data_IF_339115384165
#
_entry.id   IF_339115384165
#
_cell.length_a   1.000
_cell.length_b   1.000
_cell.length_c   1.000
_cell.angle_alpha   90.00
_cell.angle_beta   90.00
_cell.angle_gamma   90.00
#
_symmetry.space_group_name_H-M   'P 1'
#
loop_
_entity.id
_entity.type
_entity.pdbx_description
1 polymer ?
#
# COMPACT_ATOMS: atom_id res chain seq x y z
N UNK A 1 12.56 -20.88 -1.28
CA UNK A 1 11.18 -21.46 -1.79
C UNK A 1 10.85 -20.97 -3.37
N UNK A 2 10.65 -21.68 -4.46
CA UNK A 2 10.07 -21.26 -5.70
C UNK A 2 8.42 -20.69 -5.44
N UNK A 3 7.98 -20.25 -6.54
CA UNK A 3 6.75 -19.32 -5.92
C UNK A 3 5.92 -20.45 -6.59
N UNK A 4 4.54 -20.48 -5.51
CA UNK A 4 3.42 -21.26 -6.62
C UNK A 4 3.08 -20.76 -8.12
N UNK A 5 2.42 -21.63 -9.10
CA UNK A 5 2.35 -21.42 -10.07
C UNK A 5 1.17 -20.16 -10.04
N UNK A 6 0.64 -20.07 -9.05
CA UNK A 6 -0.75 -19.03 -9.24
C UNK A 6 0.16 -17.96 -8.65
N UNK A 7 0.83 -17.84 -8.01
CA UNK A 7 1.82 -16.44 -7.62
C UNK A 7 2.45 -15.94 -8.72
N UNK A 8 3.05 -16.98 -9.36
CA UNK A 8 4.06 -16.67 -10.59
C UNK A 8 3.47 -15.99 -11.58
N UNK A 9 1.94 -16.52 -11.70
CA UNK A 9 1.21 -16.44 -12.69
C UNK A 9 0.92 -14.40 -12.72
N UNK A 10 0.61 -14.18 -11.09
CA UNK A 10 0.19 -13.18 -10.63
C UNK A 10 0.99 -12.17 -10.85
N UNK A 11 2.66 -12.44 -10.22
CA UNK A 11 3.40 -11.74 -10.67
C UNK A 11 3.71 -11.19 -11.86
N UNK A 12 3.57 -11.74 -13.27
CA UNK A 12 3.78 -11.61 -14.34
C UNK A 12 2.32 -10.44 -15.07
N UNK A 13 1.46 -10.83 -14.35
CA UNK A 13 0.43 -9.58 -14.78
C UNK A 13 0.79 -9.08 -14.04
N UNK A 14 1.16 -9.07 -13.03
CA UNK A 14 1.11 -6.99 -12.36
C UNK A 14 2.74 -6.26 -13.08
N UNK A 15 3.38 -7.11 -13.32
CA UNK A 15 4.67 -6.55 -14.16
C UNK A 15 4.09 -6.47 -15.19
N UNK A 16 2.86 -6.89 -16.11
CA UNK A 16 2.47 -6.56 -17.37
C UNK A 16 1.58 -5.04 -17.15
N UNK A 17 0.65 -5.26 -15.61
CA UNK A 17 -0.90 -4.16 -15.89
C UNK A 17 0.24 -2.47 -15.69
N UNK A 18 1.29 -3.47 -14.40
CA UNK A 18 1.91 -1.75 -14.36
C UNK A 18 2.77 -1.30 -15.22
N UNK A 19 3.54 -1.78 -16.01
CA UNK A 19 4.52 -1.38 -17.13
C UNK A 19 3.28 -0.66 -18.50
N UNK A 20 1.86 -0.93 -18.70
CA UNK A 20 1.00 -0.49 -19.57
C UNK A 20 0.69 0.70 -18.61
N UNK A 21 0.15 0.54 -17.74
CA UNK A 21 -0.51 1.91 -16.48
C UNK A 21 0.20 3.00 -16.26
N UNK A 22 1.74 2.60 -16.05
CA UNK A 22 2.71 3.55 -15.35
C UNK A 22 4.10 3.82 -15.98
N UNK A 23 4.27 2.72 -16.76
CA UNK A 23 5.46 2.87 -18.02
C UNK A 23 6.54 2.27 -17.31
N UNK A 24 6.26 1.40 -16.09
CA UNK A 24 7.70 0.57 -15.12
C UNK A 24 7.53 0.52 -13.42
N UNK A 25 7.74 0.17 -12.88
CA UNK A 25 8.29 -0.41 -11.67
C UNK A 25 9.72 -0.28 -11.14
N UNK A 26 9.61 -0.34 -9.68
CA UNK A 26 10.94 -1.48 -9.26
C UNK A 26 10.60 -2.40 -8.82
N UNK A 27 11.70 -2.98 -8.38
CA UNK A 27 11.38 -4.41 -7.06
C UNK A 27 12.27 -3.69 -6.08
N UNK A 28 11.32 -4.08 -5.24
CA UNK A 28 12.26 -4.22 -3.80
C UNK A 28 13.25 -5.33 -3.89
N UNK A 29 13.90 -5.54 -2.40
CA UNK A 29 14.42 -6.82 -1.84
C UNK A 29 13.93 -8.28 -1.81
N UNK A 30 12.78 -7.60 -1.49
CA UNK A 30 11.40 -9.00 -1.04
C UNK A 30 10.81 -9.41 -2.26
N UNK A 31 11.10 -8.72 -3.63
CA UNK A 31 10.27 -9.01 -4.92
C UNK A 31 9.29 -8.36 -4.64
N UNK A 32 8.86 -7.46 -4.29
CA UNK A 32 7.36 -6.75 -4.29
C UNK A 32 7.83 -5.53 -5.29
N UNK A 33 6.77 -5.45 -6.17
CA UNK A 33 6.79 -3.83 -6.75
C UNK A 33 6.77 -2.51 -6.24
N UNK A 34 7.19 -1.57 -6.52
CA UNK A 34 7.42 -0.22 -5.97
C UNK A 34 7.08 0.83 -7.09
N UNK A 35 6.80 1.74 -6.67
CA UNK A 35 6.17 2.74 -7.75
C UNK A 35 6.28 4.35 -6.79
N UNK A 36 6.33 5.10 -8.04
CA UNK A 36 6.66 6.44 -6.58
C UNK A 36 5.44 7.02 -7.44
N UNK A 37 4.50 8.04 -6.71
CA UNK A 37 3.59 8.10 -7.39
C UNK A 37 2.96 9.61 -6.50
N UNK A 38 3.28 10.75 -6.82
CA UNK A 38 3.41 11.99 -5.94
C UNK A 38 4.83 12.27 -5.56
N UNK A 39 4.59 12.43 -4.03
CA UNK A 39 5.54 11.88 -2.77
C UNK A 39 5.35 10.82 -2.19
N UNK A 40 4.46 9.77 -2.62
CA UNK A 40 3.76 9.02 -1.95
C UNK A 40 4.95 7.28 -2.91
N UNK A 41 5.18 6.96 -2.16
CA UNK A 41 6.13 5.26 -2.36
C UNK A 41 5.11 4.64 -1.92
N UNK A 42 4.73 3.62 -3.13
CA UNK A 42 3.56 2.68 -3.41
C UNK A 42 4.39 1.34 -3.39
N UNK A 43 3.75 -0.15 -3.01
CA UNK A 43 3.90 -1.41 -2.67
C UNK A 43 2.95 -1.88 -3.20
N UNK A 44 3.56 -2.76 -4.12
CA UNK A 44 2.17 -3.48 -4.57
C UNK A 44 2.64 -5.08 -4.16
N UNK A 45 2.05 -5.96 -3.51
CA UNK A 45 2.51 -6.99 -3.16
C UNK A 45 1.79 -7.99 -3.48
N UNK A 46 2.43 -8.78 -4.14
CA UNK A 46 1.40 -10.30 -4.28
C UNK A 46 1.39 -11.10 -3.49
N UNK A 47 0.25 -11.98 -3.13
CA UNK A 47 0.79 -12.71 -2.07
C UNK A 47 -0.03 -14.13 -1.84
N UNK A 48 0.71 -15.37 -1.88
CA UNK A 48 -0.57 -16.46 -2.19
C UNK A 48 -1.45 -16.32 -0.88
N UNK A 49 -2.87 -16.88 -0.61
CA UNK A 49 -3.29 -16.69 0.83
C UNK A 49 -4.18 -17.94 0.51
N UNK A 50 -5.19 -18.28 0.40
CA UNK A 50 -5.64 -19.65 0.66
C UNK A 50 -5.41 -20.59 -0.83
N UNK A 51 -5.44 -21.98 -1.03
CA UNK A 51 -4.99 -22.86 -1.90
C UNK A 51 -5.66 -22.78 -2.95
N UNK A 52 -4.30 -22.61 -4.02
CA UNK A 52 -4.74 -21.80 -5.67
C UNK A 52 -5.33 -20.28 -5.72
N UNK A 53 -5.54 -19.78 -4.70
CA UNK A 53 -5.99 -17.98 -4.65
C UNK A 53 -4.78 -17.50 -4.06
N UNK A 54 -5.02 -16.23 -4.33
CA UNK A 54 -4.33 -15.01 -4.16
C UNK A 54 -4.79 -13.60 -4.13
N UNK A 55 -3.72 -12.74 -3.49
CA UNK A 55 -4.27 -11.56 -2.92
C UNK A 55 -3.11 -10.37 -3.96
N UNK A 56 -3.59 -9.12 -4.11
CA UNK A 56 -2.89 -7.77 -4.13
C UNK A 56 -2.82 -7.15 -3.10
N UNK A 57 -1.95 -6.99 -2.24
CA UNK A 57 -2.05 -5.64 -1.55
C UNK A 57 -1.29 -4.62 -2.10
N UNK A 58 -1.91 -3.59 -2.52
CA UNK A 58 -1.42 -2.17 -2.62
C UNK A 58 -1.19 -1.36 -1.39
N UNK A 59 -0.43 -0.91 -0.82
CA UNK A 59 0.27 -0.65 0.70
C UNK A 59 1.25 0.91 0.29
N UNK A 60 0.71 2.30 0.83
CA UNK A 60 1.65 3.28 0.72
C UNK A 60 1.78 3.60 3.00
N UNK A 61 3.58 3.84 2.43
CA UNK A 61 3.81 4.26 4.47
C UNK A 61 3.89 5.71 4.09
N UNK A 62 3.34 6.23 5.55
CA UNK A 62 2.02 7.60 5.52
C UNK A 62 2.95 8.22 6.73
N UNK A 63 3.51 7.44 7.97
CA UNK A 63 4.29 8.54 8.62
C UNK A 63 5.16 7.25 9.70
N UNK A 64 5.76 7.89 10.60
CA UNK A 64 6.59 7.14 11.25
C UNK A 64 7.17 7.74 12.08
N UNK A 65 6.62 7.05 13.53
CA UNK A 65 6.90 7.60 14.68
C UNK A 65 6.25 9.05 15.10
N UNK A 66 5.13 9.18 14.75
CA UNK A 66 4.16 10.03 15.32
C UNK A 66 3.57 9.39 16.96
N UNK A 67 2.78 10.54 17.51
CA UNK A 67 2.56 9.89 19.03
C UNK A 67 1.60 11.01 19.54
N UNK A 68 0.87 10.66 20.35
CA UNK A 68 0.92 9.64 21.18
C UNK A 68 0.06 8.16 20.37
N UNK A 69 0.58 7.60 20.89
CA UNK A 69 0.20 5.73 19.83
C UNK A 69 -1.68 5.84 20.31
N UNK A 70 -2.44 6.02 21.46
CA UNK A 70 -3.42 5.84 21.77
C UNK A 70 -4.37 6.95 20.82
N UNK A 71 -3.83 7.98 20.77
CA UNK A 71 -4.65 9.04 19.89
C UNK A 71 -4.78 9.46 18.53
N UNK A 72 -3.11 8.66 18.30
CA UNK A 72 -2.89 8.37 16.79
C UNK A 72 -3.80 7.35 16.31
N UNK A 73 -3.70 6.35 17.25
CA UNK A 73 -4.77 4.71 17.08
C UNK A 73 -6.56 5.42 16.82
N UNK A 74 -6.73 6.35 17.70
CA UNK A 74 -8.48 7.03 17.98
C UNK A 74 -8.48 7.54 16.94
N UNK A 75 -7.45 8.68 16.23
CA UNK A 75 -7.52 9.11 14.48
C UNK A 75 -7.34 8.36 13.89
N UNK A 76 -6.79 7.35 13.32
CA UNK A 76 -7.17 6.46 12.15
C UNK A 76 -8.05 5.68 12.25
N UNK A 77 -8.71 5.09 13.31
CA UNK A 77 -9.90 4.48 13.35
C UNK A 77 -10.94 5.11 12.85
N UNK A 78 -11.20 6.58 13.32
CA UNK A 78 -12.30 7.54 13.42
C UNK A 78 -12.03 8.17 11.54
N UNK A 79 -10.62 8.08 11.04
CA UNK A 79 -10.58 8.31 9.66
C UNK A 79 -10.94 7.25 8.74
N UNK A 80 -10.52 6.00 8.83
CA UNK A 80 -11.32 4.62 8.31
C UNK A 80 -12.47 4.37 8.47
N UNK A 81 -13.05 5.06 9.49
CA UNK A 81 -14.59 5.19 9.40
C UNK A 81 -15.30 5.86 7.66
N UNK A 82 -14.86 7.03 7.48
CA UNK A 82 -14.99 7.93 6.85
C UNK A 82 -14.57 7.36 5.58
N UNK A 83 -13.35 6.81 5.00
CA UNK A 83 -12.72 6.47 3.96
C UNK A 83 -13.02 5.27 2.74
N UNK A 84 -13.78 5.11 1.88
CA UNK A 84 -14.61 4.12 1.25
C UNK A 84 -13.22 2.65 0.98
N UNK A 85 -12.23 3.38 0.11
CA UNK A 85 -11.50 2.88 -0.84
C UNK A 85 -10.15 2.90 0.46
N UNK A 86 -9.81 1.37 0.85
CA UNK A 86 -8.56 1.52 1.45
C UNK A 86 -8.63 1.82 2.94
N UNK A 87 -7.85 2.04 3.86
CA UNK A 87 -7.63 1.68 5.26
C UNK A 87 -6.29 1.94 5.86
N UNK A 88 -6.19 2.80 6.87
CA UNK A 88 -4.97 2.96 7.95
C UNK A 88 -5.11 1.58 8.55
N UNK A 89 -3.86 1.54 8.77
CA UNK A 89 -3.05 0.57 9.95
C UNK A 89 -1.84 1.15 10.66
N UNK A 90 -1.60 0.59 11.78
CA UNK A 90 -0.52 1.01 12.57
C UNK A 90 0.31 -0.42 13.30
N UNK A 91 1.45 0.02 12.70
CA UNK A 91 2.35 -1.10 13.47
C UNK A 91 3.14 -0.59 14.43
N UNK A 92 2.15 -1.49 16.16
CA UNK A 92 2.56 -1.11 17.33
C UNK A 92 4.34 -0.96 17.55
N UNK A 93 4.71 -2.21 17.31
CA UNK A 93 6.20 -1.84 17.24
C UNK A 93 7.48 -0.97 16.91
N UNK A 94 6.86 -0.37 15.62
CA UNK A 94 7.91 0.41 14.85
C UNK A 94 7.06 1.90 14.72
N UNK A 95 5.97 1.69 15.10
CA UNK A 95 5.00 3.42 15.01
C UNK A 95 4.90 3.76 13.76
N UNK A 96 5.04 3.01 12.45
CA UNK A 96 4.95 2.68 11.43
C UNK A 96 3.59 2.85 11.40
N UNK A 97 3.13 3.95 10.30
CA UNK A 97 1.21 4.19 9.71
C UNK A 97 1.17 3.66 8.14
N UNK A 98 0.52 2.91 7.69
CA UNK A 98 0.48 2.29 6.57
C UNK A 98 -1.40 3.07 5.76
N UNK A 99 -1.15 2.85 4.83
CA UNK A 99 -2.51 2.98 4.29
C UNK A 99 -2.43 2.34 2.98
N UNK A 100 -3.64 0.75 3.26
CA UNK A 100 -3.36 -0.02 1.98
C UNK A 100 -5.09 -0.58 1.68
N UNK A 101 -4.79 -1.39 0.58
CA UNK A 101 -5.95 -1.75 0.36
C UNK A 101 -5.78 -3.23 -0.43
N UNK A 102 -6.82 -4.00 -0.21
CA UNK A 102 -6.30 -5.62 -0.89
C UNK A 102 -6.88 -6.15 -1.98
N UNK A 103 -6.80 -6.24 -3.41
CA UNK A 103 -7.38 -6.68 -4.33
C UNK A 103 -7.07 -8.13 -4.67
N UNK A 104 -8.31 -8.99 -5.15
CA UNK A 104 -8.54 -10.52 -5.46
C UNK A 104 -7.52 -10.99 -6.74
N UNK A 105 -6.70 -11.04 -6.45
CA UNK A 105 -5.49 -11.38 -6.93
C UNK A 105 -5.64 -12.05 -8.73
N UNK A 106 -6.56 -13.21 -8.33
CA UNK A 106 -7.04 -13.95 -9.35
C UNK A 106 -8.25 -13.38 -10.47
N UNK A 107 -9.01 -12.39 -9.92
CA UNK A 107 -9.42 -11.61 -10.63
C UNK A 107 -9.02 -10.23 -11.13
N UNK A 108 -8.11 -10.05 -10.74
CA UNK A 108 -6.82 -8.85 -11.49
C UNK A 108 -7.45 -8.36 -12.79
N UNK A 109 -8.01 -6.87 -12.98
CA UNK A 109 -7.58 -6.91 -14.36
C UNK A 109 -6.66 -5.30 -14.51
N UNK A 110 -6.50 -4.79 -15.48
CA UNK A 110 -5.39 -3.40 -15.41
C UNK A 110 -6.01 -2.54 -14.25
N UNK A 111 -6.85 -2.08 -14.51
CA UNK A 111 -8.14 -0.90 -14.28
C UNK A 111 -8.48 -1.03 -13.05
N UNK A 112 -8.39 -1.80 -12.31
CA UNK A 112 -8.65 -1.60 -10.96
C UNK A 112 -7.42 -1.70 -10.33
N UNK A 113 -6.42 -2.53 -10.52
CA UNK A 113 -4.82 -2.16 -10.36
C UNK A 113 -4.06 -0.65 -10.42
N UNK A 114 -4.79 -0.18 -11.40
CA UNK A 114 -4.31 1.33 -11.76
C UNK A 114 -4.85 2.39 -11.04
N UNK A 115 -6.29 1.96 -10.59
CA UNK A 115 -7.58 2.89 -9.94
C UNK A 115 -6.80 2.66 -8.49
N UNK A 116 -6.45 1.05 -7.84
CA UNK A 116 -5.70 0.90 -6.99
C UNK A 116 -4.94 1.66 -6.23
N UNK A 117 -3.78 1.74 -6.92
CA UNK A 117 -2.32 2.75 -6.43
C UNK A 117 -2.75 4.08 -6.88
N UNK A 118 -3.79 4.32 -7.82
CA UNK A 118 -3.80 5.97 -7.80
C UNK A 118 -4.30 6.66 -6.83
N UNK A 119 -5.44 5.74 -5.96
CA UNK A 119 -6.47 6.02 -5.07
C UNK A 119 -5.37 5.96 -3.50
N UNK A 120 -4.65 5.20 -3.55
CA UNK A 120 -3.82 4.94 -2.40
C UNK A 120 -2.91 6.18 -2.43
N UNK A 121 -2.49 6.32 -3.43
CA UNK A 121 -1.38 7.51 -3.63
C UNK A 121 -1.73 8.80 -3.10
N UNK A 122 -2.68 9.03 -4.04
CA UNK A 122 -3.54 10.37 -3.61
C UNK A 122 -3.70 10.40 -2.32
N UNK A 123 -4.79 9.65 -1.35
CA UNK A 123 -4.86 9.26 -0.17
C UNK A 123 -4.08 9.53 0.88
N UNK A 124 -2.86 8.71 0.53
CA UNK A 124 -1.32 8.74 1.52
C UNK A 124 -0.93 10.00 1.71
N UNK A 125 -1.02 11.10 -0.07
CA UNK A 125 -0.21 11.89 -0.13
C UNK A 125 -1.16 13.51 0.66
N UNK A 126 -2.52 13.01 1.10
CA UNK A 126 -3.07 13.85 1.80
C UNK A 126 -3.00 13.75 3.26
N UNK A 127 -3.25 12.55 3.21
CA UNK A 127 -2.56 12.44 5.25
C UNK A 127 -1.21 12.55 5.86
N UNK A 128 -0.43 12.11 4.84
CA UNK A 128 1.23 12.32 5.30
C UNK A 128 0.90 13.70 6.27
N UNK A 129 0.76 14.83 5.16
CA UNK A 129 0.91 16.01 5.95
C UNK A 129 0.06 16.32 7.28
N UNK A 130 -1.42 16.10 6.92
CA UNK A 130 -2.22 16.05 8.29
C UNK A 130 -1.51 15.29 9.21
N UNK A 131 -1.55 14.24 9.35
CA UNK A 131 -0.74 13.06 10.68
C UNK A 131 0.71 13.62 10.72
N UNK A 132 1.57 14.22 10.39
CA UNK A 132 2.74 15.10 10.74
C UNK A 132 2.33 16.17 11.28
N UNK A 133 1.06 16.82 11.18
CA UNK A 133 0.95 18.21 11.53
C UNK A 133 0.13 17.78 12.84
N UNK A 134 -0.28 16.88 13.27
CA UNK A 134 -0.94 16.81 14.41
C UNK A 134 -0.17 15.84 15.45
N UNK A 135 0.62 15.11 14.95
CA UNK A 135 0.91 13.80 15.73
C UNK A 135 2.37 13.91 15.48
N UNK A 136 3.04 14.74 15.18
CA UNK A 136 4.56 14.54 14.42
C UNK A 136 5.09 13.37 13.92
N UNK A 137 6.21 13.21 13.78
CA UNK A 137 6.69 11.97 13.42
C UNK A 137 7.13 12.08 12.26
N UNK A 138 7.95 11.34 10.85
CA UNK A 138 8.37 11.33 10.13
C UNK A 138 7.62 11.19 8.78
N UNK A 139 6.95 11.43 7.51
CA UNK A 139 6.77 11.54 6.25
C UNK A 139 7.17 10.40 5.44
N UNK A 140 6.92 9.91 4.45
CA UNK A 140 7.67 9.06 3.94
C UNK A 140 8.76 10.13 3.10
N UNK A 141 10.19 9.90 2.73
CA UNK A 141 11.32 10.66 2.38
C UNK A 141 11.73 11.30 3.70
N UNK A 142 11.80 11.08 4.73
CA UNK A 142 12.15 11.76 6.45
C UNK A 142 12.73 10.77 6.74
N UNK A 143 12.91 9.33 6.48
CA UNK A 143 13.19 8.40 7.00
C UNK A 143 13.72 7.32 6.34
#
# INVERSE_FOLDING_TARGET
MPDSEALATLKSTISKYLQESFGGFLKDQNDNFVLQAGSARILVVPIDWVEGQTLVKVVALVNSGGGPADELSKYLIAENLKLIFGKFSLEPATGMVFFEHTLLGDFLNRKELEIAVKAIASTADKYDDEIQARFGGKKFGEF
#
